data_IF_930716118118
#
_entry.id   IF_930716118118
#
_cell.length_a   1.000
_cell.length_b   1.000
_cell.length_c   1.000
_cell.angle_alpha   90.00
_cell.angle_beta   90.00
_cell.angle_gamma   90.00
#
_symmetry.space_group_name_H-M   'P 1'
#
loop_
_entity.id
_entity.type
_entity.pdbx_description
1 polymer ?
#
# COMPACT_ATOMS: atom_id res chain seq x y z
N UNK A 1 -20.19 -30.18 -17.27
CA UNK A 1 -20.23 -29.57 -16.13
C UNK A 1 -18.72 -27.92 -16.37
N UNK A 2 -18.97 -27.22 -17.11
CA UNK A 2 -17.82 -26.49 -17.08
C UNK A 2 -17.17 -25.63 -16.49
N UNK A 3 -16.12 -25.77 -15.61
CA UNK A 3 -15.97 -24.96 -14.75
C UNK A 3 -15.59 -23.22 -15.59
N UNK A 4 -15.98 -22.89 -15.24
CA UNK A 4 -15.81 -21.34 -15.52
C UNK A 4 -14.87 -20.54 -14.29
N UNK A 5 -13.65 -20.65 -14.66
CA UNK A 5 -12.35 -19.78 -13.54
C UNK A 5 -12.63 -18.08 -14.49
N UNK A 6 -13.39 -17.25 -13.19
CA UNK A 6 -13.07 -15.89 -13.42
C UNK A 6 -12.18 -15.54 -12.95
N UNK A 7 -11.09 -15.16 -13.63
CA UNK A 7 -9.90 -14.53 -12.89
C UNK A 7 -9.90 -13.16 -12.69
N UNK A 8 -10.35 -12.45 -12.38
CA UNK A 8 -10.10 -11.19 -12.69
C UNK A 8 -9.37 -10.66 -11.79
N UNK A 9 -8.50 -10.17 -12.41
CA UNK A 9 -7.01 -9.81 -12.31
C UNK A 9 -7.34 -7.96 -12.84
N UNK A 10 -7.23 -7.76 -11.51
CA UNK A 10 -7.75 -6.36 -11.35
C UNK A 10 -5.97 -5.97 -10.94
N UNK A 11 -5.53 -5.28 -12.34
CA UNK A 11 -4.28 -4.86 -13.20
C UNK A 11 -4.28 -3.47 -12.65
N UNK A 12 -3.42 -3.28 -11.26
CA UNK A 12 -3.33 -2.05 -10.79
C UNK A 12 -2.23 -1.07 -11.74
N UNK A 13 -2.56 -0.25 -12.69
CA UNK A 13 -1.52 0.23 -13.55
C UNK A 13 -1.06 0.99 -12.76
N UNK A 14 0.06 0.82 -11.98
CA UNK A 14 1.34 2.02 -11.25
C UNK A 14 1.63 2.49 -12.90
N UNK A 15 1.22 3.40 -12.86
CA UNK A 15 1.73 3.94 -14.11
C UNK A 15 3.40 4.73 -12.86
N UNK A 16 4.45 4.43 -13.00
CA UNK A 16 5.69 4.69 -12.47
C UNK A 16 6.14 5.82 -13.38
N UNK A 17 5.98 6.89 -13.59
CA UNK A 17 6.33 7.81 -13.62
C UNK A 17 8.54 7.87 -13.20
N UNK A 18 9.16 7.16 -14.10
CA UNK A 18 10.47 6.77 -13.86
C UNK A 18 11.22 8.91 -13.72
N UNK A 19 11.47 9.17 -12.99
CA UNK A 19 11.87 9.96 -12.26
C UNK A 19 13.73 9.64 -13.02
N UNK A 20 14.58 10.48 -13.43
CA UNK A 20 16.42 10.09 -13.46
C UNK A 20 16.45 9.52 -12.24
N UNK A 21 17.25 8.24 -11.98
CA UNK A 21 18.51 8.26 -10.52
C UNK A 21 19.60 8.66 -10.80
N UNK A 22 20.31 10.19 -10.21
CA UNK A 22 21.68 10.96 -10.88
C UNK A 22 22.28 10.09 -10.10
N UNK A 23 22.81 9.02 -10.24
CA UNK A 23 24.14 8.16 -9.75
C UNK A 23 25.44 9.46 -9.53
N UNK A 24 25.62 10.39 -8.72
CA UNK A 24 27.13 11.14 -8.69
C UNK A 24 28.03 10.10 -7.80
N UNK A 25 28.74 9.87 -8.80
CA UNK A 25 30.42 9.28 -8.03
C UNK A 25 31.12 10.47 -7.29
N UNK A 26 30.74 10.60 -5.54
CA UNK A 26 31.52 10.91 -4.97
C UNK A 26 32.60 9.85 -3.98
N UNK A 27 34.08 9.59 -4.28
CA UNK A 27 34.90 8.92 -4.29
C UNK A 27 35.19 8.55 -2.13
N UNK A 28 34.20 8.10 -1.97
CA UNK A 28 34.29 7.66 -0.37
C UNK A 28 34.22 5.98 -0.30
N UNK A 29 34.91 4.96 0.20
CA UNK A 29 35.30 3.84 0.47
C UNK A 29 34.03 3.19 0.25
N UNK A 30 33.72 2.27 -0.63
CA UNK A 30 33.12 1.25 -0.94
C UNK A 30 31.28 1.27 -0.33
N UNK A 31 30.64 2.20 -0.87
CA UNK A 31 29.16 1.77 -0.75
C UNK A 31 28.88 2.61 -2.19
N UNK A 32 27.75 2.17 -2.16
CA UNK A 32 26.34 2.68 -3.39
C UNK A 32 25.53 3.67 -2.91
N UNK A 33 25.22 4.91 -3.66
CA UNK A 33 24.42 5.40 -3.40
C UNK A 33 22.90 5.63 -3.96
N UNK A 34 21.80 5.08 -3.25
CA UNK A 34 20.86 5.76 -4.03
C UNK A 34 19.93 6.92 -4.02
N UNK A 35 19.72 7.47 -4.63
CA UNK A 35 18.68 8.49 -4.75
C UNK A 35 17.43 8.72 -5.69
N UNK A 36 16.38 8.32 -4.49
CA UNK A 36 15.02 8.12 -5.40
C UNK A 36 14.11 10.24 -5.30
N UNK A 37 14.03 10.52 -6.14
CA UNK A 37 13.08 11.99 -5.82
C UNK A 37 11.73 11.24 -6.81
N UNK A 38 10.56 11.66 -6.16
CA UNK A 38 9.46 11.36 -6.86
C UNK A 38 8.33 12.66 -6.47
N UNK A 39 7.64 12.78 -7.65
CA UNK A 39 6.86 13.93 -7.63
C UNK A 39 5.32 13.99 -8.50
N UNK A 40 4.21 13.93 -7.31
CA UNK A 40 3.40 13.00 -7.95
C UNK A 40 2.26 14.38 -7.53
N UNK A 41 1.99 14.97 -9.29
CA UNK A 41 1.07 16.19 -9.48
C UNK A 41 -0.65 15.83 -10.17
N UNK A 42 -0.48 14.49 -10.46
CA UNK A 42 -1.77 14.03 -11.20
C UNK A 42 -2.50 13.02 -10.45
N UNK A 43 -3.76 12.62 -10.27
CA UNK A 43 -4.91 12.40 -9.63
C UNK A 43 -4.59 10.72 -9.61
N UNK A 44 -4.30 9.74 -8.76
CA UNK A 44 -4.65 8.53 -8.96
C UNK A 44 -5.62 7.72 -8.47
N UNK A 45 -6.92 7.32 -9.35
CA UNK A 45 -7.71 6.18 -8.84
C UNK A 45 -8.14 4.99 -9.48
N UNK A 46 -8.79 4.64 -8.42
CA UNK A 46 -8.77 2.88 -8.37
C UNK A 46 -10.28 2.54 -8.70
N UNK A 47 -10.86 1.96 -9.35
CA UNK A 47 -12.46 2.11 -9.40
C UNK A 47 -12.74 0.60 -9.32
N UNK A 48 -13.33 -0.45 -8.50
CA UNK A 48 -13.60 -1.99 -8.96
C UNK A 48 -15.21 -2.03 -8.71
N UNK A 49 -15.62 -2.48 -9.10
CA UNK A 49 -17.51 -2.47 -9.54
C UNK A 49 -17.49 -3.88 -10.22
N UNK A 50 -18.20 -4.75 -9.49
CA UNK A 50 -18.70 -6.16 -10.01
C UNK A 50 -19.13 -7.26 -9.18
N UNK A 51 -19.82 -8.36 -9.87
CA UNK A 51 -20.32 -9.33 -8.55
C UNK A 51 -19.40 -10.77 -8.75
N UNK A 52 -19.00 -11.00 -7.55
CA UNK A 52 -18.33 -12.61 -7.75
C UNK A 52 -19.66 -13.61 -6.88
N UNK A 53 -19.94 -14.59 -7.66
CA UNK A 53 -21.33 -15.52 -7.65
C UNK A 53 -20.87 -17.02 -7.82
N UNK A 54 -21.26 -18.10 -7.06
CA UNK A 54 -20.80 -19.17 -6.87
C UNK A 54 -19.73 -19.89 -7.01
N UNK A 55 -18.53 -19.52 -5.85
CA UNK A 55 -17.32 -19.60 -6.09
C UNK A 55 -17.38 -20.97 -4.61
N UNK A 56 -16.49 -21.98 -5.26
CA UNK A 56 -16.05 -22.80 -4.90
C UNK A 56 -14.69 -23.11 -3.75
N UNK A 57 -14.68 -21.84 -3.78
CA UNK A 57 -13.19 -21.80 -3.01
C UNK A 57 -13.06 -20.28 -2.51
N UNK A 58 -12.31 -19.91 -1.85
CA UNK A 58 -12.10 -18.54 -1.53
C UNK A 58 -12.42 -17.37 -2.31
N UNK A 59 -12.91 -16.14 -2.22
CA UNK A 59 -13.14 -15.07 -3.11
C UNK A 59 -12.35 -13.75 -2.62
N UNK A 60 -11.34 -13.00 -3.07
CA UNK A 60 -10.97 -11.86 -3.33
C UNK A 60 -10.95 -10.68 -3.90
N UNK A 61 -11.21 -9.83 -3.39
CA UNK A 61 -11.76 -8.15 -4.30
C UNK A 61 -11.21 -7.43 -3.60
N UNK A 62 -10.13 -6.88 -4.34
CA UNK A 62 -8.67 -5.96 -4.20
C UNK A 62 -8.55 -4.75 -5.16
N UNK A 63 -8.79 -3.34 -4.11
CA UNK A 63 -8.17 -2.09 -5.22
C UNK A 63 -7.42 -1.05 -4.22
N UNK A 64 -6.67 -0.82 -5.13
CA UNK A 64 -5.40 -0.10 -4.49
C UNK A 64 -5.09 1.36 -5.55
N UNK A 65 -4.91 2.59 -5.09
CA UNK A 65 -4.24 3.45 -5.51
C UNK A 65 -2.95 3.87 -4.85
N UNK A 66 -1.74 4.58 -4.84
CA UNK A 66 -1.13 4.96 -4.78
C UNK A 66 -0.20 6.12 -5.51
N UNK A 67 -0.11 7.10 -4.76
CA UNK A 67 0.40 8.51 -5.31
C UNK A 67 2.55 8.60 -5.81
N UNK A 68 3.21 7.67 -4.73
CA UNK A 68 4.60 7.49 -4.77
C UNK A 68 4.59 6.45 -4.31
N UNK A 69 5.40 5.52 -4.76
CA UNK A 69 5.87 4.04 -3.99
C UNK A 69 6.99 3.79 -4.04
N UNK A 70 8.01 3.60 -3.62
CA UNK A 70 9.42 2.95 -3.54
C UNK A 70 9.89 1.70 -2.51
N UNK A 71 10.28 0.74 -2.93
CA UNK A 71 10.92 -0.65 -2.44
C UNK A 71 12.18 -0.91 -2.41
N UNK A 72 13.47 -0.57 -1.44
CA UNK A 72 14.70 -0.74 -2.04
C UNK A 72 15.03 -2.22 -0.98
N UNK A 73 15.85 -2.85 -1.88
CA UNK A 73 16.60 -4.28 -0.58
C UNK A 73 18.05 -4.04 -1.47
N UNK A 74 18.40 -4.14 -0.39
CA UNK A 74 20.36 -3.61 -0.11
C UNK A 74 21.31 -4.58 0.28
N UNK A 75 22.35 -5.06 -0.32
CA UNK A 75 23.28 -6.24 0.10
C UNK A 75 24.34 -5.65 0.29
N UNK A 76 24.59 -4.20 0.27
CA UNK A 76 25.68 -3.86 -0.20
C UNK A 76 25.70 -2.34 1.20
N UNK A 77 26.65 -2.16 1.90
CA UNK A 77 26.96 -0.59 2.27
C UNK A 77 26.14 0.66 1.68
N UNK A 78 25.04 1.25 1.72
CA UNK A 78 24.48 1.91 0.94
C UNK A 78 23.68 2.89 1.78
N UNK A 79 24.07 4.07 1.06
CA UNK A 79 23.20 5.37 1.98
C UNK A 79 22.06 5.51 0.72
N UNK A 80 20.63 5.59 1.42
CA UNK A 80 19.63 6.03 0.74
C UNK A 80 19.17 7.50 1.25
N UNK A 81 18.70 7.57 -0.13
CA UNK A 81 18.27 9.40 0.08
C UNK A 81 16.45 9.05 -0.64
N UNK A 82 15.72 9.33 -0.19
CA UNK A 82 14.27 9.19 -0.78
C UNK A 82 13.36 10.59 -0.58
N UNK A 83 13.02 11.19 -1.71
CA UNK A 83 12.15 12.03 -1.55
C UNK A 83 10.57 12.13 -2.27
N UNK A 84 9.62 11.98 -1.36
CA UNK A 84 8.32 11.71 -2.17
C UNK A 84 7.37 12.87 -2.06
N UNK A 85 6.81 13.36 -3.17
CA UNK A 85 5.93 14.58 -2.82
C UNK A 85 4.58 14.18 -3.50
N UNK A 86 3.77 14.31 -3.00
CA UNK A 86 2.28 14.30 -3.85
C UNK A 86 1.59 15.83 -4.04
N UNK A 87 1.42 16.25 -5.03
CA UNK A 87 1.23 17.82 -4.59
C UNK A 87 -0.15 17.97 -4.45
N UNK A 88 -0.70 19.30 -4.27
CA UNK A 88 -2.06 19.78 -3.84
C UNK A 88 -3.07 19.33 -4.50
N UNK A 89 -2.85 19.22 -5.74
CA UNK A 89 -4.23 19.04 -6.90
C UNK A 89 -3.94 17.76 -7.73
N UNK A 90 -3.03 16.69 -6.79
CA UNK A 90 -3.82 15.54 -6.92
C UNK A 90 -4.71 14.65 -5.82
N UNK A 91 -5.59 13.74 -6.41
CA UNK A 91 -6.39 13.14 -5.53
C UNK A 91 -6.05 11.73 -5.38
N UNK A 92 -5.84 10.84 -4.38
CA UNK A 92 -5.67 9.25 -4.15
C UNK A 92 -6.12 8.57 -3.74
N UNK A 93 -7.48 8.24 -4.66
CA UNK A 93 -8.94 7.88 -4.14
C UNK A 93 -9.37 6.22 -5.13
N UNK A 94 -9.45 5.58 -4.14
CA UNK A 94 -9.97 4.27 -4.32
C UNK A 94 -11.21 3.63 -3.84
N UNK A 95 -12.19 2.77 -4.71
CA UNK A 95 -13.83 2.62 -4.45
C UNK A 95 -14.06 1.25 -4.86
N UNK A 96 -14.22 0.22 -4.24
CA UNK A 96 -15.11 -1.21 -4.18
C UNK A 96 -16.36 -1.16 -3.98
N UNK A 97 -17.19 -1.48 -5.38
CA UNK A 97 -18.41 -1.75 -5.12
C UNK A 97 -18.71 -2.77 -5.41
N UNK A 98 -19.31 -3.87 -4.67
CA UNK A 98 -19.03 -5.12 -4.84
C UNK A 98 -20.21 -5.96 -4.48
N UNK A 99 -20.92 -6.93 -5.01
CA UNK A 99 -21.94 -8.14 -4.32
C UNK A 99 -20.87 -9.13 -4.23
N UNK A 100 -20.97 -9.83 -3.30
CA UNK A 100 -20.51 -11.69 -3.58
C UNK A 100 -21.52 -12.46 -2.92
N UNK A 101 -21.11 -13.33 -3.55
CA UNK A 101 -22.78 -14.61 -2.87
C UNK A 101 -22.40 -15.83 -3.21
N UNK A 102 -22.79 -16.82 -2.30
CA UNK A 102 -22.53 -18.13 -2.64
C UNK A 102 -21.05 -18.68 -2.67
N UNK A 103 -19.73 -18.26 -1.42
CA UNK A 103 -18.95 -18.74 -1.54
C UNK A 103 -18.87 -19.71 -0.56
N UNK A 104 -18.11 -20.96 -1.04
CA UNK A 104 -17.62 -22.01 0.01
C UNK A 104 -16.66 -22.00 0.90
N UNK A 105 -15.99 -21.31 0.71
CA UNK A 105 -14.56 -20.62 1.31
C UNK A 105 -14.82 -19.18 2.29
N UNK A 106 -13.43 -18.30 2.26
CA UNK A 106 -14.13 -17.05 2.80
C UNK A 106 -14.05 -16.31 1.64
N UNK A 107 -13.72 -14.88 2.34
CA UNK A 107 -14.30 -13.99 1.17
C UNK A 107 -13.20 -12.62 2.24
N UNK A 108 -12.11 -11.79 1.16
CA UNK A 108 -12.01 -10.52 1.48
C UNK A 108 -11.65 -9.93 0.48
N UNK A 109 -12.13 -8.83 1.03
CA UNK A 109 -12.27 -7.26 -0.08
C UNK A 109 -11.50 -6.56 0.63
N UNK A 110 -10.47 -5.95 -0.31
CA UNK A 110 -9.39 -5.17 0.79
C UNK A 110 -9.49 -3.99 -0.34
N UNK A 111 -9.21 -2.41 -0.03
CA UNK A 111 -9.31 -1.57 -0.59
C UNK A 111 -8.07 -0.45 0.04
N UNK A 112 -7.51 0.10 -1.07
CA UNK A 112 -5.80 0.88 -0.29
C UNK A 112 -6.14 1.88 -1.03
N UNK A 113 -5.67 3.65 -0.36
CA UNK A 113 -5.29 4.70 -0.94
C UNK A 113 -3.91 4.86 -0.53
N UNK A 114 -3.01 5.25 -0.85
CA UNK A 114 -1.67 5.75 -0.06
C UNK A 114 -1.21 6.72 -0.91
N UNK A 115 -0.89 8.04 -0.47
CA UNK A 115 -0.21 9.21 -0.78
C UNK A 115 1.28 8.94 -0.58
N UNK A 116 2.11 8.20 -0.39
CA UNK A 116 3.36 8.14 -0.42
C UNK A 116 3.76 6.62 0.21
N UNK A 117 3.95 5.44 0.21
CA UNK A 117 4.77 4.76 0.56
C UNK A 117 6.86 3.99 0.11
N UNK A 118 7.36 4.27 1.53
CA UNK A 118 8.62 3.71 1.21
C UNK A 118 8.62 2.69 2.16
N UNK A 119 9.57 1.21 1.85
CA UNK A 119 9.98 0.51 2.24
C UNK A 119 11.30 0.81 1.75
N UNK A 120 12.56 0.09 3.03
CA UNK A 120 13.84 0.02 2.99
C UNK A 120 14.56 -1.54 3.72
N UNK A 121 14.95 -2.37 2.93
CA UNK A 121 15.37 -3.38 3.74
C UNK A 121 16.73 -3.83 3.36
N UNK A 122 17.37 -4.38 4.95
CA UNK A 122 18.82 -4.40 4.32
C UNK A 122 19.16 -5.54 4.73
N UNK A 123 20.20 -6.08 4.53
CA UNK A 123 21.08 -7.70 4.94
C UNK A 123 22.13 -7.22 4.94
N UNK A 124 23.16 -8.12 6.26
CA UNK A 124 23.72 -7.22 7.26
C UNK A 124 24.86 -6.20 6.86
N UNK A 125 24.37 -4.97 6.03
CA UNK A 125 25.65 -4.05 5.19
C UNK A 125 25.07 -3.18 6.25
N UNK A 126 25.83 -1.99 6.17
CA UNK A 126 25.43 -0.65 6.80
C UNK A 126 25.14 0.24 6.05
N UNK A 127 23.73 0.49 6.35
CA UNK A 127 22.46 1.07 5.30
C UNK A 127 22.39 2.62 6.42
N UNK A 128 22.47 3.57 5.45
CA UNK A 128 21.95 4.76 6.48
C UNK A 128 20.67 5.56 5.30
N UNK A 129 19.62 5.68 5.84
CA UNK A 129 18.79 5.79 5.07
C UNK A 129 17.82 7.48 5.98
N UNK A 130 18.11 8.26 4.91
CA UNK A 130 17.12 9.47 4.84
C UNK A 130 16.18 9.79 4.02
N UNK A 131 15.08 9.35 4.68
CA UNK A 131 13.30 9.61 3.81
C UNK A 131 12.30 11.06 4.01
N UNK A 132 12.49 11.32 3.59
CA UNK A 132 11.25 12.72 3.60
C UNK A 132 10.02 12.64 2.44
N UNK A 133 9.10 12.69 2.69
CA UNK A 133 7.74 12.26 2.53
C UNK A 133 6.61 13.48 2.68
N UNK A 134 6.35 13.80 1.76
CA UNK A 134 5.24 15.34 1.58
C UNK A 134 3.73 14.54 0.76
N UNK A 135 2.81 14.54 2.01
CA UNK A 135 1.45 14.44 1.07
C UNK A 135 0.70 15.44 1.42
N UNK A 136 0.35 16.32 0.40
CA UNK A 136 -0.49 17.44 0.29
C UNK A 136 -1.49 17.44 -0.86
N UNK A 137 -1.62 15.78 -1.15
CA UNK A 137 -2.83 15.49 -2.02
C UNK A 137 -4.44 16.34 -1.49
N UNK A 138 -5.18 16.58 -2.08
CA UNK A 138 -6.73 16.38 -1.90
C UNK A 138 -7.29 15.48 -1.68
N UNK A 139 -6.96 15.20 -0.25
CA UNK A 139 -7.65 13.68 0.49
C UNK A 139 -7.56 12.52 -0.14
N UNK A 140 -6.59 11.94 0.43
CA UNK A 140 -6.60 10.00 -0.05
C UNK A 140 -7.73 9.66 1.00
N UNK A 141 -8.34 8.76 -0.44
CA UNK A 141 -9.49 8.07 -0.09
C UNK A 141 -9.72 6.76 -0.71
N UNK A 142 -10.34 5.82 0.74
CA UNK A 142 -10.67 4.91 0.51
C UNK A 142 -11.91 4.17 0.70
N UNK A 143 -12.99 4.13 -0.16
CA UNK A 143 -14.56 3.29 0.09
C UNK A 143 -14.65 1.99 -0.44
N UNK A 144 -15.38 1.34 0.91
CA UNK A 144 -15.80 0.29 0.11
C UNK A 144 -17.26 -0.23 0.55
N UNK A 145 -18.26 -0.42 -0.47
CA UNK A 145 -19.84 -0.87 -0.25
C UNK A 145 -19.73 -2.51 -0.70
N UNK A 146 -19.98 -3.18 0.31
CA UNK A 146 -19.66 -4.80 -0.36
C UNK A 146 -21.48 -4.88 0.09
N UNK A 147 -21.95 -6.23 -0.80
CA UNK A 147 -23.34 -6.64 0.23
C UNK A 147 -22.37 -8.20 -0.12
N UNK A 148 -22.37 -9.31 0.90
CA UNK A 148 -22.15 -10.64 1.21
C UNK A 148 -22.95 -11.43 1.74
N UNK A 149 -23.08 -12.31 1.23
CA UNK A 149 -24.03 -13.27 1.36
C UNK A 149 -23.86 -14.74 1.00
N UNK A 150 -24.36 -15.82 2.07
CA UNK A 150 -24.11 -17.32 1.70
C UNK A 150 -22.39 -17.52 1.92
N UNK A 151 -21.47 -17.43 2.55
CA UNK A 151 -20.53 -17.67 2.80
C UNK A 151 -20.33 -18.63 3.87
N UNK A 152 -19.54 -19.45 3.24
CA UNK A 152 -18.76 -20.85 4.25
C UNK A 152 -18.09 -20.62 5.31
N UNK A 153 -17.08 -19.97 4.69
CA UNK A 153 -15.81 -19.40 5.52
C UNK A 153 -16.15 -17.89 6.11
N UNK A 154 -14.94 -17.20 6.29
CA UNK A 154 -14.82 -16.32 6.64
C UNK A 154 -15.23 -14.89 5.89
N UNK A 155 -15.97 -13.85 6.80
CA UNK A 155 -16.06 -12.22 5.78
C UNK A 155 -14.90 -11.19 6.17
N UNK A 156 -14.13 -10.69 5.58
CA UNK A 156 -13.09 -9.64 5.86
C UNK A 156 -13.64 -8.71 4.99
N UNK A 157 -13.69 -7.13 5.72
CA UNK A 157 -13.18 -6.14 4.65
C UNK A 157 -12.77 -5.21 5.63
N UNK A 158 -12.19 -4.32 4.47
CA UNK A 158 -11.36 -3.68 5.06
C UNK A 158 -11.06 -2.60 3.99
N UNK A 159 -10.87 -1.34 4.56
CA UNK A 159 -10.56 0.00 3.74
C UNK A 159 -9.38 0.51 4.61
N UNK A 160 -8.53 1.25 4.20
CA UNK A 160 -7.65 1.84 4.25
C UNK A 160 -7.12 2.79 3.59
N UNK A 161 -6.57 3.73 4.06
CA UNK A 161 -6.31 5.59 3.84
C UNK A 161 -5.37 5.97 4.39
N UNK A 162 -3.69 5.86 3.66
CA UNK A 162 -2.19 6.63 4.54
C UNK A 162 -2.01 7.63 3.30
N UNK A 163 -1.77 8.68 4.27
CA UNK A 163 -0.78 9.52 3.76
C UNK A 163 0.17 9.28 3.60
N UNK A 164 1.07 9.00 4.42
CA UNK A 164 2.39 9.22 4.38
C UNK A 164 2.68 7.15 5.40
N UNK A 165 3.72 6.40 4.58
CA UNK A 165 4.18 4.98 5.22
C UNK A 165 5.70 5.18 4.64
N UNK A 166 6.22 5.01 6.13
CA UNK A 166 7.78 4.21 6.15
C UNK A 166 8.00 3.14 6.62
N UNK A 167 8.67 2.30 6.27
CA UNK A 167 8.97 0.83 6.66
C UNK A 167 10.90 0.96 6.49
N UNK A 168 11.43 0.72 7.23
CA UNK A 168 12.98 0.09 7.32
C UNK A 168 13.13 -1.17 8.13
N UNK A 169 13.64 -2.53 7.38
CA UNK A 169 14.01 -3.22 8.18
C UNK A 169 15.74 -3.82 8.01
N UNK A 170 16.25 -3.94 9.05
CA UNK A 170 17.53 -4.48 9.11
C UNK A 170 17.96 -5.42 10.25
N UNK A 171 19.20 -6.34 9.42
CA UNK A 171 19.79 -7.12 10.35
C UNK A 171 21.41 -6.54 10.81
N UNK A 172 21.64 -4.97 9.73
CA UNK A 172 22.41 -4.13 10.65
C UNK A 172 23.06 -3.84 11.74
N UNK A 173 24.65 -4.05 12.48
CA UNK A 173 24.39 -3.16 13.91
C UNK A 173 24.06 -2.26 13.85
N UNK A 174 23.86 -1.18 12.69
CA UNK A 174 23.89 0.20 12.88
C UNK A 174 23.38 0.57 11.67
N UNK A 175 21.97 1.02 12.10
CA UNK A 175 21.21 1.72 10.89
C UNK A 175 20.64 3.40 11.17
N UNK A 176 21.49 4.23 11.12
CA UNK A 176 21.08 5.01 11.11
C UNK A 176 19.90 5.54 10.16
N UNK A 177 18.92 6.26 11.01
CA UNK A 177 17.62 6.50 10.35
C UNK A 177 17.11 7.62 10.40
N UNK A 178 16.61 8.77 9.58
CA UNK A 178 16.25 9.42 9.32
C UNK A 178 14.51 9.53 8.52
N UNK A 179 13.84 9.14 9.04
CA UNK A 179 12.30 9.86 8.38
C UNK A 179 11.62 11.18 9.04
N UNK A 180 11.58 11.75 7.73
CA UNK A 180 10.65 13.70 8.42
C UNK A 180 9.49 13.12 6.99
N UNK A 181 7.86 12.91 7.67
CA UNK A 181 6.80 12.60 7.24
C UNK A 181 6.27 14.16 7.35
N UNK A 182 5.44 14.99 6.66
CA UNK A 182 4.68 15.59 6.55
C UNK A 182 3.54 15.11 5.72
N UNK A 183 2.12 15.33 6.36
CA UNK A 183 1.05 15.23 5.85
C UNK A 183 -0.38 16.33 5.84
N UNK A 184 -0.39 17.54 5.20
CA UNK A 184 -1.72 18.09 4.77
C UNK A 184 -2.69 18.00 4.82
N UNK A 185 -3.12 16.36 4.58
CA UNK A 185 -3.98 16.09 3.66
C UNK A 185 -5.31 15.47 4.88
N UNK A 186 -6.37 15.48 4.70
CA UNK A 186 -7.35 14.19 5.05
C UNK A 186 -6.96 13.00 5.07
N UNK A 187 -7.10 12.25 5.12
CA UNK A 187 -6.82 10.70 4.90
C UNK A 187 -8.29 10.13 5.33
N UNK A 188 -9.30 9.90 4.38
CA UNK A 188 -10.68 9.25 5.15
C UNK A 188 -10.65 7.93 4.41
N UNK A 189 -11.56 7.36 5.40
CA UNK A 189 -11.89 5.89 4.63
C UNK A 189 -13.07 5.65 5.27
N UNK A 190 -13.56 4.61 4.66
CA UNK A 190 -15.19 4.12 4.97
C UNK A 190 -15.37 2.77 4.76
N UNK A 191 -16.11 1.87 5.16
CA UNK A 191 -16.55 0.58 5.18
C UNK A 191 -18.32 0.27 5.05
N UNK A 192 -19.03 0.53 4.27
CA UNK A 192 -20.19 -0.17 4.19
C UNK A 192 -20.70 -1.25 3.71
N UNK A 193 -20.52 -2.12 4.71
CA UNK A 193 -20.88 -3.54 4.00
C UNK A 193 -22.67 -4.48 5.09
N UNK A 194 -23.07 -5.04 4.17
CA UNK A 194 -23.91 -5.67 4.26
C UNK A 194 -23.45 -7.11 4.36
N UNK A 195 -23.45 -7.64 5.85
CA UNK A 195 -22.95 -8.76 5.50
C UNK A 195 -24.26 -10.42 6.14
N UNK A 196 -24.20 -11.88 5.63
CA UNK A 196 -25.50 -12.08 6.10
C UNK A 196 -25.46 -13.33 5.63
N UNK A 197 -25.52 -14.40 6.42
CA UNK A 197 -25.31 -16.03 6.67
C UNK A 197 -24.24 -16.15 6.14
N UNK A 198 -22.93 -16.35 7.21
CA UNK A 198 -21.77 -16.33 7.34
C UNK A 198 -21.78 -17.65 8.28
N UNK A 199 -21.09 -18.64 7.62
CA UNK A 199 -20.62 -19.46 8.90
C UNK A 199 -19.42 -19.40 9.38
N UNK A 200 -18.33 -18.52 9.13
CA UNK A 200 -17.36 -18.41 10.31
C UNK A 200 -17.35 -16.90 10.42
N UNK A 201 -16.25 -16.26 10.84
CA UNK A 201 -16.06 -14.91 11.69
C UNK A 201 -16.28 -13.94 10.42
N UNK A 202 -16.96 -12.88 10.79
CA UNK A 202 -17.27 -11.57 10.15
C UNK A 202 -16.46 -10.46 10.75
N UNK A 203 -15.26 -9.86 9.96
CA UNK A 203 -14.63 -8.30 10.14
C UNK A 203 -14.46 -6.85 9.11
N UNK A 204 -15.21 -6.50 9.85
CA UNK A 204 -15.07 -4.66 9.52
C UNK A 204 -14.13 -3.85 9.58
N UNK A 205 -12.97 -3.38 8.95
CA UNK A 205 -12.25 -2.41 9.12
C UNK A 205 -12.16 -1.49 8.85
N UNK A 206 -12.39 0.08 9.41
CA UNK A 206 -11.85 1.26 8.19
C UNK A 206 -11.14 1.75 9.26
N UNK A 207 -9.73 2.17 8.21
CA UNK A 207 -8.55 2.83 9.05
C UNK A 207 -8.35 3.88 8.11
N UNK A 208 -7.99 5.68 8.59
CA UNK A 208 -7.09 6.35 8.37
C UNK A 208 -6.40 6.82 9.02
N UNK A 209 -5.32 7.38 8.29
CA UNK A 209 -3.71 7.48 9.12
C UNK A 209 -3.06 8.27 8.45
N UNK A 210 -2.39 9.69 8.90
CA UNK A 210 -1.64 10.66 8.43
C UNK A 210 -0.70 10.12 8.22
N UNK A 211 0.33 9.47 9.21
CA UNK A 211 1.88 9.42 9.09
C UNK A 211 1.90 7.87 9.61
N UNK A 212 2.58 7.37 8.77
CA UNK A 212 3.00 5.82 9.92
C UNK A 212 4.47 5.60 9.56
N UNK A 213 5.33 5.11 10.63
CA UNK A 213 6.60 4.51 10.49
C UNK A 213 6.91 3.55 11.33
N UNK A 214 7.83 2.55 10.72
CA UNK A 214 8.12 1.37 11.53
C UNK A 214 9.36 1.10 11.27
N UNK A 215 9.93 0.53 12.33
CA UNK A 215 11.63 0.63 11.83
C UNK A 215 11.58 -0.50 12.75
N UNK A 216 12.39 -1.88 12.05
CA UNK A 216 12.46 -3.17 12.73
C UNK A 216 13.85 -3.55 12.62
N UNK A 217 14.52 -3.35 13.79
CA UNK A 217 15.85 -3.72 13.86
C UNK A 217 16.18 -5.03 14.79
N UNK A 218 16.89 -5.93 13.86
CA UNK A 218 17.11 -7.19 14.87
C UNK A 218 18.79 -7.26 14.88
N UNK A 219 18.93 -6.98 16.54
CA UNK A 219 20.49 -7.17 17.20
C UNK A 219 20.40 -8.75 17.23
N UNK A 220 21.46 -8.81 16.74
CA UNK A 220 22.11 -10.05 17.07
C UNK A 220 23.35 -9.65 18.30
N UNK A 221 22.89 -10.32 19.07
CA UNK A 221 24.19 -10.93 20.70
C UNK A 221 25.38 -11.78 20.21
#
# INVERSE_FOLDING_TARGET
MTRAKILIAATALVTLSATYAYAGNTNQSSGSNIINGQINLQSQFSNLTGNVDTIQGDAVVQSAAAGNMIDITTMNNTRVQNSQIVGPSAAIDTNINTNVSNVWGSVGVTNQAICNGASVSTDPTLTQVNSTQKCNASDPASAVNANISNIAGDAVVQSMALGNSFEADSNAPNMPIVTNQFNNSMSASTVHANVSNVGGSTSLTSSAIGNTAQIIHYSTN
#
